data_IF_608514241252
#
_entry.id   IF_608514241252
#
_cell.length_a   1.000
_cell.length_b   1.000
_cell.length_c   1.000
_cell.angle_alpha   90.00
_cell.angle_beta   90.00
_cell.angle_gamma   90.00
#
_symmetry.space_group_name_H-M   'P 1'
#
loop_
_entity.id
_entity.type
_entity.pdbx_description
1 polymer ?
#
# COMPACT_ATOMS: atom_id res chain seq x y z
N UNK A 1 2.58 -4.44 -19.69
CA UNK A 1 2.39 -3.07 -19.43
C UNK A 1 0.25 -2.97 -18.96
N UNK A 2 0.16 -2.39 -17.60
CA UNK A 2 -1.62 -1.79 -18.01
C UNK A 2 -1.88 -0.80 -17.24
N UNK A 3 -2.55 -0.20 -18.33
CA UNK A 3 -2.65 1.37 -17.98
C UNK A 3 -4.30 1.45 -17.36
N UNK A 4 -5.14 1.82 -16.24
CA UNK A 4 -5.81 2.04 -15.51
C UNK A 4 -6.48 3.25 -15.57
N UNK A 5 -7.38 3.72 -16.00
CA UNK A 5 -8.03 5.08 -16.11
C UNK A 5 -8.61 5.31 -14.77
N UNK A 6 -9.26 5.91 -13.90
CA UNK A 6 -9.83 6.25 -12.31
C UNK A 6 -11.12 6.10 -13.60
N UNK A 7 -12.00 5.38 -12.18
CA UNK A 7 -13.42 5.45 -12.51
C UNK A 7 -13.84 5.88 -11.16
N UNK A 8 -14.92 6.85 -10.81
CA UNK A 8 -15.44 7.10 -9.56
C UNK A 8 -16.41 6.67 -9.13
N UNK A 9 -17.33 6.08 -9.72
CA UNK A 9 -17.80 4.80 -9.93
C UNK A 9 -17.52 3.37 -9.65
N UNK A 10 -16.38 2.94 -9.65
CA UNK A 10 -15.95 1.86 -9.01
C UNK A 10 -15.28 1.62 -7.49
N UNK A 11 -16.41 2.07 -6.70
CA UNK A 11 -16.34 2.59 -5.22
C UNK A 11 -17.52 1.50 -4.51
N UNK A 12 -16.44 0.33 -3.92
CA UNK A 12 -17.23 -0.56 -3.28
C UNK A 12 -17.10 -0.77 -2.19
N UNK A 13 -18.16 -0.73 -1.12
CA UNK A 13 -18.69 -1.13 0.29
C UNK A 13 -18.29 -2.59 0.81
N UNK A 14 -16.64 -2.59 0.48
CA UNK A 14 -16.21 -4.00 0.89
C UNK A 14 -15.99 -4.16 2.22
N UNK A 15 -15.95 -3.00 3.03
CA UNK A 15 -15.05 -3.46 4.42
C UNK A 15 -16.39 -4.28 5.10
N UNK A 16 -15.71 -4.98 5.90
CA UNK A 16 -16.81 -6.10 6.71
C UNK A 16 -17.64 -5.13 7.95
N UNK A 17 -17.21 -3.18 8.20
CA UNK A 17 -17.57 -2.37 9.31
C UNK A 17 -18.51 -1.64 8.60
N UNK A 18 -18.94 -1.54 7.28
CA UNK A 18 -19.33 -0.56 6.14
C UNK A 18 -19.15 0.44 6.43
N UNK A 19 -17.58 1.22 7.20
CA UNK A 19 -17.23 2.35 7.08
C UNK A 19 -16.86 2.75 6.25
N UNK A 20 -15.80 2.02 4.96
CA UNK A 20 -14.81 2.29 4.43
C UNK A 20 -15.08 1.83 2.84
N UNK A 21 -15.28 2.62 1.66
CA UNK A 21 -15.63 1.64 0.11
C UNK A 21 -13.87 1.96 -0.25
N UNK A 22 -13.84 0.55 -0.76
CA UNK A 22 -12.84 1.15 -1.78
C UNK A 22 -12.84 0.77 -3.47
N UNK A 23 -11.90 1.21 -3.72
CA UNK A 23 -11.74 1.55 -5.90
C UNK A 23 -10.43 0.74 -5.63
N UNK A 24 -10.29 -0.50 -6.56
CA UNK A 24 -9.16 -1.26 -6.79
C UNK A 24 -8.85 -0.53 -7.91
N UNK A 25 -7.62 0.44 -7.87
CA UNK A 25 -6.90 0.54 -9.16
C UNK A 25 -6.11 0.16 -9.96
N UNK A 26 -5.15 -1.07 -9.06
CA UNK A 26 -4.55 -2.29 -9.73
C UNK A 26 -4.55 -3.52 -8.62
N UNK A 27 -4.56 -4.54 -9.38
CA UNK A 27 -4.76 -6.02 -8.61
C UNK A 27 -3.96 -6.86 -9.45
N UNK A 28 -2.74 -7.34 -8.59
CA UNK A 28 -2.25 -8.73 -9.25
C UNK A 28 -2.57 -10.13 -8.99
N UNK A 29 -1.65 -10.64 -9.28
CA UNK A 29 -2.29 -12.34 -9.69
C UNK A 29 -2.63 -12.64 -7.90
N UNK A 30 -3.81 -13.03 -7.64
CA UNK A 30 -4.22 -13.39 -6.03
C UNK A 30 -3.81 -15.07 -6.06
N UNK A 31 -3.73 -15.95 -7.06
CA UNK A 31 -3.32 -17.47 -7.14
C UNK A 31 -1.67 -17.64 -6.91
N UNK A 32 -0.86 -16.23 -6.92
CA UNK A 32 0.20 -16.06 -6.25
C UNK A 32 1.00 -15.26 -5.72
N UNK A 33 0.73 -16.00 -4.10
CA UNK A 33 0.81 -15.06 -2.92
C UNK A 33 2.10 -13.81 -2.90
N UNK A 34 3.36 -13.97 -4.22
CA UNK A 34 4.24 -12.98 -4.13
C UNK A 34 4.00 -12.53 -5.20
N UNK A 35 2.90 -12.54 -6.35
CA UNK A 35 2.46 -11.59 -6.93
C UNK A 35 1.50 -10.85 -6.89
N UNK A 36 0.82 -11.32 -5.89
CA UNK A 36 -0.55 -10.75 -5.24
C UNK A 36 -0.10 -9.60 -4.27
N UNK A 37 -0.23 -8.27 -5.03
CA UNK A 37 -0.69 -7.28 -4.43
C UNK A 37 -2.12 -6.98 -5.00
N UNK A 38 -2.78 -5.38 -3.97
CA UNK A 38 -3.44 -4.67 -4.10
C UNK A 38 -3.43 -3.15 -3.74
N UNK A 39 -3.43 -2.03 -5.01
CA UNK A 39 -3.24 -0.70 -4.97
C UNK A 39 -5.10 -0.11 -4.83
N UNK A 40 -4.93 0.59 -3.91
CA UNK A 40 -6.54 0.41 -3.54
C UNK A 40 -6.35 2.11 -3.01
N UNK A 41 -7.80 2.63 -3.34
CA UNK A 41 -8.13 4.11 -3.09
C UNK A 41 -9.41 3.41 -2.01
N UNK A 42 -9.27 4.32 -0.84
CA UNK A 42 -10.00 3.57 0.48
C UNK A 42 -10.72 5.26 0.60
N UNK A 43 -11.72 5.25 0.81
CA UNK A 43 -12.83 6.46 1.27
C UNK A 43 -13.62 5.97 2.55
N UNK A 44 -13.07 6.33 3.44
CA UNK A 44 -14.38 6.57 4.95
C UNK A 44 -15.59 7.44 4.45
N UNK A 45 -15.93 6.63 4.73
CA UNK A 45 -18.16 6.94 4.25
C UNK A 45 -18.60 6.71 5.67
N UNK A 46 -18.08 6.79 6.84
CA UNK A 46 -18.52 7.01 7.79
C UNK A 46 -17.51 6.70 8.65
N UNK A 47 -17.38 6.87 10.59
CA UNK A 47 -16.85 6.80 11.59
C UNK A 47 -16.00 5.85 11.68
N UNK A 48 -14.66 5.27 10.99
CA UNK A 48 -13.94 4.25 11.18
C UNK A 48 -13.15 3.93 12.39
N UNK A 49 -13.39 2.42 13.26
CA UNK A 49 -12.57 2.63 13.82
C UNK A 49 -12.05 0.63 13.62
N UNK A 50 -10.64 0.36 13.34
CA UNK A 50 -10.20 -0.64 13.40
C UNK A 50 -9.15 -0.88 14.61
N UNK A 51 -9.65 -2.49 15.54
CA UNK A 51 -8.78 -2.59 16.49
C UNK A 51 -7.32 -2.70 16.06
N UNK A 52 -6.44 -3.00 17.08
CA UNK A 52 -4.90 -2.86 16.84
C UNK A 52 -4.98 -4.26 16.46
N UNK A 53 -3.89 -4.49 14.98
CA UNK A 53 -3.81 -5.85 14.43
C UNK A 53 -2.43 -5.65 13.53
N UNK A 54 -1.85 -6.70 13.35
CA UNK A 54 -0.49 -7.24 12.27
C UNK A 54 -0.85 -7.70 10.69
N UNK A 55 -0.14 -7.81 9.85
CA UNK A 55 -0.84 -8.54 8.29
C UNK A 55 0.58 -9.57 8.36
N UNK A 56 0.64 -10.50 7.62
CA UNK A 56 1.86 -11.27 6.86
C UNK A 56 2.44 -11.16 5.47
N UNK A 57 1.73 -9.67 5.71
CA UNK A 57 2.32 -8.46 4.52
C UNK A 57 2.67 -7.53 4.70
N UNK A 58 3.40 -6.69 3.55
CA UNK A 58 3.95 -5.11 3.74
C UNK A 58 3.09 -4.72 3.15
N UNK A 59 2.46 -3.09 3.92
CA UNK A 59 1.37 -2.02 3.44
C UNK A 59 2.54 -0.72 3.19
N UNK A 60 2.14 -0.02 2.43
CA UNK A 60 2.26 1.35 1.92
C UNK A 60 1.30 2.28 2.15
N UNK A 61 0.37 3.44 2.64
CA UNK A 61 -0.41 4.34 3.14
C UNK A 61 0.51 5.71 2.64
N UNK A 62 -0.55 6.26 1.82
CA UNK A 62 -0.53 7.81 1.68
C UNK A 62 -1.97 8.31 1.72
N UNK A 63 -1.98 9.28 2.81
CA UNK A 63 -3.51 9.84 2.72
C UNK A 63 -3.49 11.02 1.83
N UNK A 64 -4.74 11.24 1.23
CA UNK A 64 -4.73 12.17 -0.10
C UNK A 64 -5.60 13.61 0.59
N UNK A 65 -6.31 13.01 1.50
CA UNK A 65 -7.47 14.18 2.63
C UNK A 65 -7.16 13.26 3.47
N UNK A 66 -7.35 14.46 4.27
CA UNK A 66 -6.82 14.07 5.94
C UNK A 66 -6.53 12.98 6.55
N UNK A 67 -5.79 13.32 7.83
CA UNK A 67 -5.17 12.53 8.84
C UNK A 67 -5.66 11.26 9.23
N UNK A 68 -5.02 10.55 9.45
CA UNK A 68 -4.78 8.80 9.77
C UNK A 68 -4.06 8.59 11.12
N UNK A 69 -5.44 8.58 12.07
CA UNK A 69 -4.79 8.13 13.99
C UNK A 69 -4.48 6.67 13.47
N UNK A 70 -3.11 6.68 14.23
CA UNK A 70 -2.64 5.27 14.15
C UNK A 70 -2.62 4.97 15.81
N UNK A 71 -3.22 5.56 16.43
CA UNK A 71 -3.01 4.90 18.16
C UNK A 71 -1.46 5.43 18.48
N UNK A 72 -0.68 4.19 18.84
CA UNK A 72 0.67 4.28 20.13
C UNK A 72 1.21 4.73 18.74
N UNK A 73 1.22 4.36 17.29
CA UNK A 73 2.02 4.90 16.62
C UNK A 73 2.29 6.08 15.86
N UNK A 74 1.13 7.25 16.28
CA UNK A 74 1.23 8.62 16.29
C UNK A 74 0.47 8.92 14.94
N UNK A 75 0.47 9.84 14.60
CA UNK A 75 -0.23 10.22 13.28
C UNK A 75 0.14 10.45 12.03
N UNK A 76 -0.62 9.48 11.34
CA UNK A 76 -0.01 9.90 9.29
C UNK A 76 -0.85 11.19 9.08
N UNK A 77 0.00 11.63 8.50
CA UNK A 77 -0.68 13.18 8.47
C UNK A 77 -1.24 12.79 6.82
N UNK A 78 -1.96 13.77 6.16
CA UNK A 78 -2.06 14.30 4.90
C UNK A 78 -0.82 14.80 3.77
N UNK A 79 -0.74 13.93 3.08
CA UNK A 79 0.42 14.00 2.12
C UNK A 79 1.80 13.01 2.55
N UNK A 80 1.81 12.49 3.53
CA UNK A 80 2.96 12.01 4.21
C UNK A 80 2.67 10.75 3.63
N UNK A 81 4.03 9.75 3.97
CA UNK A 81 4.07 7.90 3.79
C UNK A 81 4.30 7.25 4.42
N UNK A 82 3.31 6.32 5.20
CA UNK A 82 3.18 5.61 5.68
C UNK A 82 3.75 4.11 5.30
N UNK A 83 4.88 3.00 5.85
CA UNK A 83 5.54 2.19 5.83
C UNK A 83 5.07 1.16 6.52
N UNK A 84 4.06 -0.16 6.93
CA UNK A 84 3.66 -1.00 7.36
C UNK A 84 4.47 -1.78 7.83
N UNK A 85 5.36 -2.33 7.81
CA UNK A 85 6.28 -3.58 8.02
C UNK A 85 4.77 -4.96 7.95
N UNK A 86 5.58 -5.79 7.21
CA UNK A 86 5.10 -7.44 7.58
C UNK A 86 5.24 -7.74 9.43
N UNK A 87 4.33 -8.36 9.86
CA UNK A 87 4.56 -8.72 11.28
C UNK A 87 4.45 -7.47 12.10
N UNK A 88 4.13 -6.11 11.73
CA UNK A 88 4.27 -5.14 12.69
C UNK A 88 3.02 -4.98 13.06
N UNK A 89 2.23 -5.11 14.27
CA UNK A 89 1.03 -4.11 15.22
C UNK A 89 1.12 -2.98 15.73
N UNK A 90 0.11 -2.57 14.97
CA UNK A 90 -0.28 -1.38 14.72
C UNK A 90 -1.82 -0.78 15.11
N UNK A 91 -1.98 0.32 15.28
CA UNK A 91 -3.54 0.44 15.48
C UNK A 91 -3.62 0.87 17.35
N UNK A 92 -4.72 1.14 18.03
CA UNK A 92 -6.32 1.28 17.30
C UNK A 92 -6.00 2.19 16.02
N UNK A 93 -6.61 2.11 14.94
CA UNK A 93 -6.79 3.12 14.55
C UNK A 93 -8.71 3.79 14.68
N UNK A 94 -8.58 5.22 14.71
CA UNK A 94 -9.78 5.53 15.14
C UNK A 94 -10.12 7.08 14.57
N UNK A 95 -10.26 6.75 13.15
CA UNK A 95 -10.92 8.19 12.69
C UNK A 95 -12.53 8.50 12.65
N UNK A 96 -12.16 9.35 13.56
CA UNK A 96 -13.66 10.29 13.27
C UNK A 96 -14.10 10.20 11.62
N UNK A 97 -15.60 10.80 11.20
CA UNK A 97 -15.52 10.85 9.33
C UNK A 97 -15.43 12.64 10.05
N UNK A 98 -14.78 13.23 9.14
CA UNK A 98 -14.18 14.23 8.39
C UNK A 98 -15.22 15.05 7.56
N UNK A 99 -14.70 15.94 7.27
CA UNK A 99 -14.93 16.62 5.98
C UNK A 99 -13.51 17.94 5.87
N UNK A 100 -13.22 17.65 4.60
CA UNK A 100 -13.61 16.12 4.17
C UNK A 100 -13.57 15.00 3.99
N UNK A 101 -14.34 13.97 3.49
CA UNK A 101 -13.77 12.91 3.87
C UNK A 101 -12.55 12.15 3.91
N UNK A 102 -12.12 11.53 4.54
CA UNK A 102 -11.21 10.80 4.47
C UNK A 102 -10.57 10.00 3.30
N UNK A 103 -9.45 10.26 2.30
CA UNK A 103 -8.97 9.30 1.24
C UNK A 103 -7.96 8.95 1.54
N UNK A 104 -7.45 7.89 1.24
CA UNK A 104 -6.24 7.56 0.89
C UNK A 104 -5.82 6.34 0.10
N UNK A 105 -4.66 6.42 -0.41
CA UNK A 105 -3.94 5.42 -1.66
C UNK A 105 -3.41 3.80 0.10
N UNK A 106 -3.32 3.37 -0.67
CA UNK A 106 -3.07 2.22 0.60
C UNK A 106 -2.40 0.86 -0.89
N UNK A 107 -1.40 0.59 -0.76
CA UNK A 107 -0.48 -0.41 -1.56
C UNK A 107 -0.37 -1.66 -0.32
N UNK A 108 -0.87 -2.99 -0.66
CA UNK A 108 -0.58 -4.24 -0.04
C UNK A 108 0.01 -5.05 -0.60
N UNK A 109 1.15 -5.59 -0.67
CA UNK A 109 2.26 -6.69 -1.18
C UNK A 109 3.03 -7.76 -0.19
N UNK A 110 3.12 -8.89 -0.68
CA UNK A 110 3.90 -9.83 -0.30
C UNK A 110 5.30 -9.35 0.56
N UNK A 111 5.63 -9.36 1.25
CA UNK A 111 6.93 -9.19 1.97
C UNK A 111 8.34 -9.90 1.70
N UNK A 112 9.40 -9.88 2.61
CA UNK A 112 10.78 -10.45 2.62
C UNK A 112 10.73 -11.54 2.93
N UNK A 113 9.27 -12.32 3.56
CA UNK A 113 9.02 -13.47 4.35
C UNK A 113 8.67 -14.54 3.55
N UNK A 114 8.13 -13.90 2.37
CA UNK A 114 7.50 -14.73 1.51
C UNK A 114 6.09 -15.26 1.66
N UNK A 115 5.73 -14.87 2.94
CA UNK A 115 4.49 -15.16 3.15
C UNK A 115 3.31 -15.14 2.63
N UNK A 116 3.58 -13.61 1.89
CA UNK A 116 2.76 -12.85 0.99
C UNK A 116 1.14 -12.75 1.78
N UNK A 117 0.55 -12.11 0.81
CA UNK A 117 -1.16 -12.39 0.81
C UNK A 117 -1.39 -13.41 1.18
N UNK A 118 -1.85 -14.37 1.74
CA UNK A 118 -2.82 -15.44 1.16
C UNK A 118 -3.72 -15.23 0.56
N UNK A 119 -3.50 -15.97 -0.19
CA UNK A 119 -4.36 -16.35 -0.99
C UNK A 119 -5.95 -17.10 -0.44
N UNK A 120 -6.81 -16.45 -0.47
CA UNK A 120 -8.03 -17.40 -0.02
C UNK A 120 -8.81 -17.18 1.52
N UNK A 121 -8.34 -16.65 2.02
CA UNK A 121 -8.94 -16.03 3.10
C UNK A 121 -9.30 -14.28 3.25
N UNK A 122 -9.88 -14.04 1.82
CA UNK A 122 -9.87 -13.11 1.65
C UNK A 122 -11.83 -13.44 2.51
N UNK A 123 -11.82 -12.17 3.51
CA UNK A 123 -13.21 -12.08 3.72
C UNK A 123 -13.85 -11.50 2.70
N UNK A 124 -14.72 -11.43 1.60
CA UNK A 124 -15.67 -11.72 0.42
C UNK A 124 -17.28 -10.76 1.27
N UNK A 125 -17.67 -10.30 0.41
CA UNK A 125 -19.07 -10.44 1.33
C UNK A 125 -20.28 -11.47 1.45
N UNK A 126 -19.78 -12.63 0.59
CA UNK A 126 -20.49 -13.26 0.35
C UNK A 126 -20.14 -14.64 1.46
N UNK A 127 -19.25 -14.09 2.75
CA UNK A 127 -19.12 -14.73 3.99
C UNK A 127 -19.27 -14.55 5.10
N UNK A 128 -20.25 -13.60 5.33
CA UNK A 128 -21.11 -12.53 6.22
C UNK A 128 -21.61 -14.10 7.22
N UNK A 129 -22.01 -15.19 6.64
CA UNK A 129 -22.62 -16.44 7.72
C UNK A 129 -21.07 -16.96 8.47
N UNK A 130 -20.24 -16.66 8.06
CA UNK A 130 -19.06 -17.63 8.63
C UNK A 130 -18.04 -16.24 10.02
N UNK A 131 -19.17 -15.36 9.58
CA UNK A 131 -18.71 -14.40 10.68
C UNK A 131 -19.83 -14.36 12.01
N UNK A 132 -20.43 -15.05 12.14
CA UNK A 132 -21.56 -15.46 13.28
C UNK A 132 -21.16 -16.62 14.09
N UNK A 133 -20.36 -17.51 13.31
CA UNK A 133 -19.66 -18.65 14.04
C UNK A 133 -18.55 -17.93 15.11
N UNK A 134 -18.23 -18.11 16.57
CA UNK A 134 -17.64 -18.46 17.32
C UNK A 134 -16.39 -19.48 16.65
N UNK A 135 -14.74 -18.58 15.74
CA UNK A 135 -13.71 -19.36 15.23
C UNK A 135 -13.12 -20.28 16.69
N UNK A 136 -12.70 -21.26 15.89
CA UNK A 136 -12.24 -22.00 17.13
C UNK A 136 -10.48 -20.83 17.67
N UNK A 137 -9.96 -21.22 18.13
CA UNK A 137 -8.58 -20.57 18.42
C UNK A 137 -7.47 -20.80 17.19
N UNK A 138 -7.25 -20.27 16.70
CA UNK A 138 -6.24 -20.46 15.69
C UNK A 138 -4.89 -20.19 15.58
N UNK A 139 -3.48 -20.51 15.30
CA UNK A 139 -2.90 -20.16 15.63
C UNK A 139 -2.11 -19.52 14.31
N UNK A 140 -1.43 -18.37 14.37
CA UNK A 140 -0.70 -18.07 12.85
C UNK A 140 0.35 -17.65 13.24
N UNK A 141 1.38 -18.13 12.14
CA UNK A 141 2.62 -17.43 12.09
C UNK A 141 2.61 -16.04 11.47
N UNK A 142 3.18 -15.46 12.08
CA UNK A 142 3.93 -13.85 11.43
C UNK A 142 5.28 -14.09 11.41
N UNK A 143 6.20 -12.87 10.27
CA UNK A 143 7.03 -12.16 10.15
C UNK A 143 7.56 -11.79 11.86
N UNK A 144 8.12 -11.58 12.34
CA UNK A 144 8.95 -10.74 12.87
C UNK A 144 8.92 -9.59 12.80
N UNK A 145 8.57 -8.25 12.83
CA UNK A 145 8.61 -6.82 12.36
C UNK A 145 10.34 -6.45 12.33
N UNK A 146 10.80 -6.46 10.64
CA UNK A 146 12.13 -5.52 11.23
C UNK A 146 12.46 -4.26 11.26
N UNK A 147 11.19 -3.56 11.29
CA UNK A 147 11.37 -2.39 12.35
C UNK A 147 10.65 -2.26 13.65
N UNK A 148 10.89 -1.22 14.34
CA UNK A 148 10.41 -1.15 15.78
C UNK A 148 9.23 -0.12 15.75
N UNK A 149 8.58 -0.37 14.35
CA UNK A 149 6.86 0.31 14.21
C UNK A 149 6.63 1.00 13.27
N UNK A 150 5.39 1.45 12.61
CA UNK A 150 5.06 2.21 11.49
C UNK A 150 6.37 3.42 11.14
N UNK A 151 6.70 3.20 9.63
CA UNK A 151 7.97 4.19 9.42
C UNK A 151 7.26 5.19 8.39
N UNK A 152 7.30 6.25 9.12
CA UNK A 152 6.15 7.62 8.91
C UNK A 152 7.53 8.71 7.87
N UNK A 153 7.23 9.02 6.84
CA UNK A 153 8.33 9.78 5.94
C UNK A 153 7.51 10.89 5.20
N UNK A 154 7.96 12.18 5.30
CA UNK A 154 7.16 13.06 5.06
C UNK A 154 7.94 14.17 3.62
N UNK A 155 7.44 13.94 2.60
CA UNK A 155 8.17 14.30 1.51
C UNK A 155 8.54 15.65 1.33
N UNK A 156 7.99 16.50 2.19
CA UNK A 156 8.21 17.70 2.00
C UNK A 156 9.15 18.12 2.85
N UNK A 157 10.27 17.42 3.53
CA UNK A 157 11.10 17.43 4.11
C UNK A 157 12.32 17.11 3.10
N UNK A 158 12.02 16.52 2.15
CA UNK A 158 12.58 16.20 0.86
C UNK A 158 13.09 17.31 -0.30
N UNK A 159 14.14 17.44 -0.98
CA UNK A 159 14.44 18.35 -2.18
C UNK A 159 14.01 16.98 -3.31
N UNK A 160 13.44 18.01 -4.22
CA UNK A 160 13.53 17.23 -5.84
C UNK A 160 14.52 17.26 -6.52
N UNK A 161 15.18 16.20 -6.91
CA UNK A 161 16.75 16.12 -7.52
C UNK A 161 16.50 15.97 -9.07
N UNK A 162 17.15 16.50 -10.06
CA UNK A 162 16.77 16.41 -11.14
C UNK A 162 17.25 14.93 -11.60
N UNK A 163 16.64 14.31 -12.47
CA UNK A 163 16.59 13.18 -13.45
C UNK A 163 17.75 13.42 -14.77
N UNK A 164 18.97 12.64 -14.61
CA UNK A 164 19.81 12.72 -15.34
C UNK A 164 19.50 12.52 -16.43
N UNK A 165 19.74 12.96 -17.89
CA UNK A 165 18.82 12.60 -19.44
C UNK A 165 17.65 13.12 -19.57
N UNK A 166 17.08 13.51 -18.44
CA UNK A 166 15.46 13.63 -18.77
C UNK A 166 14.80 15.30 -18.42
N UNK A 167 15.06 16.19 -18.85
CA UNK A 167 15.05 17.35 -18.96
C UNK A 167 13.86 17.74 -18.46
N UNK A 168 13.14 18.66 -17.38
CA UNK A 168 11.93 18.91 -17.27
C UNK A 168 11.69 17.50 -15.75
N UNK A 169 12.60 16.76 -15.69
CA UNK A 169 11.84 15.75 -14.57
C UNK A 169 12.73 15.60 -13.49
N UNK A 170 12.38 15.60 -12.39
CA UNK A 170 12.62 15.41 -11.22
C UNK A 170 12.05 14.25 -10.40
N UNK A 171 13.00 13.41 -9.71
CA UNK A 171 12.55 13.02 -8.25
C UNK A 171 12.57 13.48 -6.69
N UNK A 172 11.95 12.43 -6.11
CA UNK A 172 12.09 12.76 -4.95
C UNK A 172 11.96 11.05 -4.14
N UNK A 173 13.02 10.67 -3.84
CA UNK A 173 13.22 9.36 -3.64
C UNK A 173 12.92 9.19 -1.79
N UNK A 174 11.96 8.50 -1.52
CA UNK A 174 11.74 8.46 0.16
C UNK A 174 12.70 7.15 0.60
N UNK A 175 12.87 6.20 -0.31
CA UNK A 175 13.44 5.18 0.70
C UNK A 175 13.56 3.67 -0.18
N UNK A 176 14.27 2.89 0.03
CA UNK A 176 14.41 1.27 -0.06
C UNK A 176 14.20 0.83 0.87
N UNK A 177 13.22 -0.56 1.19
CA UNK A 177 13.05 -0.88 2.45
C UNK A 177 13.37 -2.71 2.54
N UNK A 178 13.69 -3.39 3.48
CA UNK A 178 14.16 -4.57 3.60
C UNK A 178 14.60 -5.77 2.77
N UNK A 179 14.79 -6.45 3.22
CA UNK A 179 15.49 -7.60 1.90
C UNK A 179 14.90 -7.63 0.72
N UNK A 180 13.69 -7.44 0.46
CA UNK A 180 12.96 -7.47 -0.64
C UNK A 180 13.16 -6.10 -2.13
N UNK A 181 14.06 -5.29 -0.79
CA UNK A 181 14.67 -3.51 -1.93
C UNK A 181 13.59 -3.02 -2.50
N UNK A 182 12.42 -3.33 -1.83
CA UNK A 182 11.18 -1.98 -2.61
C UNK A 182 11.74 -1.05 -2.19
N UNK A 183 10.78 -0.02 -3.61
CA UNK A 183 11.37 1.22 -3.36
C UNK A 183 10.21 2.23 -3.40
N UNK A 184 10.10 3.00 -2.80
CA UNK A 184 9.22 4.40 -3.49
C UNK A 184 9.81 6.01 -3.41
N UNK A 185 9.24 6.24 -4.17
CA UNK A 185 9.36 7.71 -4.80
C UNK A 185 8.35 8.50 -5.44
N UNK A 186 8.87 10.09 -5.41
CA UNK A 186 7.75 10.23 -5.88
C UNK A 186 8.59 11.28 -7.44
N UNK A 187 7.52 11.54 -8.57
CA UNK A 187 8.36 11.42 -9.66
C UNK A 187 7.36 13.46 -10.52
N UNK A 188 7.86 13.81 -10.86
CA UNK A 188 7.36 15.26 -10.96
C UNK A 188 8.07 15.73 -12.57
N UNK A 189 6.92 16.09 -12.94
CA UNK A 189 7.47 16.00 -14.97
C UNK A 189 6.96 17.22 -15.43
N UNK A 190 7.55 18.19 -15.37
CA UNK A 190 6.71 19.47 -16.14
C UNK A 190 6.32 19.50 -17.06
N UNK A 191 5.11 20.28 -17.46
CA UNK A 191 4.08 21.17 -18.97
C UNK A 191 5.28 20.81 -19.78
N UNK A 192 5.06 19.77 -20.62
CA UNK A 192 5.30 19.49 -22.11
C UNK A 192 6.94 18.80 -22.36
N UNK A 193 6.95 18.21 -20.90
CA UNK A 193 8.00 17.32 -20.92
C UNK A 193 7.52 16.07 -20.88
N UNK A 194 8.98 15.22 -21.63
CA UNK A 194 8.90 13.68 -21.59
C UNK A 194 9.48 12.68 -20.18
N UNK A 195 8.81 11.63 -19.89
CA UNK A 195 10.05 11.35 -19.04
C UNK A 195 9.75 9.56 -19.48
N UNK A 196 10.81 8.50 -19.85
CA UNK A 196 11.19 7.27 -19.75
C UNK A 196 11.33 6.33 -18.53
N UNK A 197 10.24 5.65 -18.07
CA UNK A 197 10.45 5.05 -16.52
C UNK A 197 11.23 3.70 -17.04
N UNK A 198 11.87 3.22 -16.81
CA UNK A 198 12.30 1.56 -16.30
C UNK A 198 12.59 1.07 -15.37
N UNK A 199 12.88 -0.18 -15.18
CA UNK A 199 13.31 -0.72 -13.88
C UNK A 199 13.79 -2.46 -14.81
N UNK A 200 14.94 -2.54 -14.72
CA UNK A 200 15.41 -4.46 -15.05
C UNK A 200 14.68 -4.94 -14.16
N UNK A 201 14.58 -5.24 -12.91
CA UNK A 201 14.42 -6.18 -11.72
C UNK A 201 13.48 -5.96 -11.05
N UNK A 202 12.08 -4.51 -11.42
CA UNK A 202 10.88 -4.18 -10.11
C UNK A 202 10.12 -4.03 -11.35
N UNK A 203 8.95 -4.46 -10.61
CA UNK A 203 7.56 -4.07 -11.24
C UNK A 203 7.06 -2.65 -10.71
N UNK A 204 7.00 -2.28 -11.41
CA UNK A 204 6.24 -0.80 -10.90
C UNK A 204 4.81 -0.62 -10.92
N UNK A 205 4.84 0.15 -9.65
CA UNK A 205 2.98 0.39 -9.59
C UNK A 205 3.04 1.95 -9.53
N UNK A 206 2.50 2.64 -10.40
CA UNK A 206 2.38 4.07 -10.29
C UNK A 206 1.24 4.72 -10.30
N UNK A 207 0.71 6.33 -9.68
CA UNK A 207 -0.40 6.69 -9.48
C UNK A 207 -0.12 7.78 -9.70
N UNK A 208 -1.52 8.35 -10.86
CA UNK A 208 -1.37 10.12 -10.73
C UNK A 208 -1.38 10.34 -9.59
N UNK A 209 -0.91 11.57 -8.77
CA UNK A 209 -1.38 12.39 -7.81
C UNK A 209 -2.04 13.40 -8.46
N UNK A 210 -1.59 14.42 -9.54
CA UNK A 210 -2.01 15.39 -10.05
C UNK A 210 -1.37 16.18 -11.73
N UNK A 211 -2.07 16.76 -11.87
CA UNK A 211 -1.63 17.05 -13.59
C UNK A 211 -2.29 15.69 -14.69
N UNK A 212 -2.20 16.62 -16.02
CA UNK A 212 -2.98 15.16 -16.78
C UNK A 212 -1.46 15.12 -17.81
N UNK A 213 -1.79 13.86 -18.84
CA UNK A 213 -0.76 13.87 -19.29
C UNK A 213 -1.00 11.95 -20.34
N UNK A 214 -0.30 11.88 -20.96
CA UNK A 214 -0.20 10.51 -21.61
C UNK A 214 1.02 9.34 -21.08
N UNK A 215 0.28 8.65 -20.95
CA UNK A 215 1.47 7.22 -20.84
C UNK A 215 1.11 5.92 -21.96
N UNK A 216 2.28 6.26 -22.83
CA UNK A 216 2.29 5.78 -24.07
C UNK A 216 1.17 6.59 -24.81
N UNK A 217 0.04 5.97 -25.44
CA UNK A 217 -0.89 6.74 -26.26
C UNK A 217 -2.07 7.05 -25.67
N UNK A 218 -2.36 6.31 -24.38
CA UNK A 218 -3.25 7.05 -23.39
C UNK A 218 -3.45 7.82 -22.75
N UNK A 219 -4.65 8.44 -22.46
CA UNK A 219 -4.60 9.59 -21.80
C UNK A 219 -4.85 8.76 -20.19
N UNK A 220 -4.14 10.13 -19.16
CA UNK A 220 -4.00 9.94 -17.75
C UNK A 220 -4.43 10.98 -17.19
N UNK A 221 -5.14 10.95 -15.97
CA UNK A 221 -5.33 11.99 -14.95
C UNK A 221 -5.62 11.87 -13.53
N UNK A 222 -5.72 13.15 -12.68
CA UNK A 222 -5.40 12.37 -11.17
C UNK A 222 -5.92 10.70 -11.37
N UNK A 223 -5.41 10.01 -10.29
CA UNK A 223 -5.83 8.72 -9.87
C UNK A 223 -5.83 7.36 -10.98
N UNK A 224 -4.97 8.31 -12.30
CA UNK A 224 -4.93 6.87 -13.42
C UNK A 224 -3.89 5.94 -12.93
N UNK A 225 -3.85 4.82 -12.96
CA UNK A 225 -2.76 4.15 -12.56
C UNK A 225 -2.07 3.10 -13.65
N UNK A 226 -0.90 3.23 -13.51
CA UNK A 226 0.11 2.23 -14.50
C UNK A 226 0.73 0.99 -13.31
N UNK A 227 0.56 -0.02 -14.27
CA UNK A 227 1.32 -0.84 -13.44
C UNK A 227 2.54 -1.26 -15.22
N UNK A 228 3.71 -1.58 -14.50
CA UNK A 228 4.94 -1.87 -15.81
C UNK A 228 5.42 -3.15 -15.11
N UNK A 229 5.46 -4.59 -15.61
CA UNK A 229 6.39 -5.30 -15.44
C UNK A 229 7.98 -4.72 -15.36
N UNK A 230 8.62 -5.83 -14.85
CA UNK A 230 10.67 -5.86 -14.76
C UNK A 230 11.20 -5.71 -16.51
N UNK A 231 11.75 -4.57 -17.06
CA UNK A 231 12.32 -4.80 -18.43
C UNK A 231 11.47 -3.69 -19.34
N UNK A 232 9.93 -3.62 -19.19
CA UNK A 232 9.46 -2.81 -19.60
C UNK A 232 9.44 -1.80 -19.50
N UNK A 233 9.60 -0.96 -20.75
CA UNK A 233 9.66 0.54 -20.55
C UNK A 233 8.41 1.50 -20.70
N UNK A 234 8.55 2.48 -20.06
CA UNK A 234 7.19 3.28 -19.57
C UNK A 234 7.03 4.74 -20.30
N UNK A 235 6.59 5.51 -20.85
CA UNK A 235 6.88 6.69 -21.49
C UNK A 235 5.41 7.84 -20.94
N UNK A 236 5.70 8.74 -20.53
CA UNK A 236 4.83 9.30 -19.84
C UNK A 236 4.96 11.33 -20.58
N UNK A 237 3.90 11.69 -21.23
CA UNK A 237 4.33 12.89 -21.51
C UNK A 237 2.98 13.51 -20.59
N UNK A 238 3.74 14.74 -20.39
CA UNK A 238 2.69 15.49 -19.82
C UNK A 238 2.28 16.74 -20.37
N UNK A 239 0.96 16.88 -20.34
CA UNK A 239 0.17 18.46 -20.63
C UNK A 239 0.14 19.11 -20.23
N UNK A 240 -0.20 18.88 -18.54
CA UNK A 240 0.32 19.34 -17.19
C UNK A 240 0.98 19.18 -16.66
N UNK A 241 1.92 19.66 -15.62
CA UNK A 241 2.57 19.53 -14.50
C UNK A 241 2.27 17.77 -14.11
N UNK A 242 2.83 16.73 -14.17
CA UNK A 242 2.64 15.57 -13.63
C UNK A 242 3.22 15.57 -11.83
N UNK A 243 2.33 14.76 -11.36
CA UNK A 243 2.93 14.15 -10.34
C UNK A 243 2.30 12.92 -9.90
N UNK A 244 3.89 12.05 -10.10
CA UNK A 244 3.57 10.61 -9.57
C UNK A 244 3.99 9.87 -8.44
N UNK A 245 2.97 8.92 -7.82
CA UNK A 245 3.53 8.19 -7.13
C UNK A 245 4.23 7.27 -7.31
N UNK A 246 5.42 6.70 -7.25
CA UNK A 246 5.73 4.96 -7.80
C UNK A 246 6.33 3.96 -6.89
N UNK A 247 5.95 2.79 -6.73
CA UNK A 247 6.47 1.72 -5.70
C UNK A 247 6.72 0.98 -6.70
N UNK A 248 8.39 0.72 -6.35
CA UNK A 248 8.87 -0.32 -7.65
C UNK A 248 9.08 -1.75 -6.55
N UNK A 249 8.51 -3.16 -6.75
CA UNK A 249 8.61 -4.46 -5.84
C UNK A 249 9.57 -5.44 -6.79
N UNK A 250 10.56 -5.21 -6.43
CA UNK A 250 11.79 -6.45 -7.42
C UNK A 250 11.34 -8.12 -6.63
N UNK A 251 11.62 -8.83 -7.27
CA UNK A 251 11.26 -10.38 -6.89
C UNK A 251 11.94 -10.42 -5.47
N UNK A 252 11.48 -11.33 -4.67
CA UNK A 252 11.88 -12.17 -3.94
C UNK A 252 12.88 -13.14 -3.69
N UNK A 253 14.19 -12.77 -3.53
CA UNK A 253 15.07 -13.30 -4.18
C UNK A 253 15.38 -14.48 -3.16
N UNK A 254 15.22 -14.48 -2.05
CA UNK A 254 15.59 -15.31 -0.98
C UNK A 254 14.63 -15.50 0.16
N UNK A 255 13.15 -16.13 0.28
CA UNK A 255 12.59 -16.43 0.90
C UNK A 255 12.93 -16.74 2.10
N UNK A 256 12.22 -16.67 3.38
CA UNK A 256 12.42 -17.53 4.88
C UNK A 256 11.40 -18.22 5.01
N UNK A 257 11.88 -18.90 5.37
CA UNK A 257 11.17 -20.52 5.59
C UNK A 257 10.44 -20.39 7.23
N UNK A 258 9.15 -20.56 7.03
CA UNK A 258 8.35 -20.20 8.12
C UNK A 258 8.53 -21.01 8.92
N UNK A 259 9.24 -21.80 9.78
CA UNK A 259 10.18 -22.36 10.59
C UNK A 259 11.16 -21.72 11.20
N UNK A 260 11.64 -20.77 10.87
CA UNK A 260 13.18 -20.01 11.03
C UNK A 260 12.33 -18.89 12.38
N UNK A 261 13.64 -18.56 13.34
CA UNK A 261 13.79 -17.77 14.13
C UNK A 261 13.16 -16.24 14.14
N UNK A 262 12.93 -16.13 12.51
CA UNK A 262 12.62 -14.85 12.38
C UNK A 262 10.96 -14.75 12.73
N UNK A 263 9.94 -15.48 12.96
CA UNK A 263 8.66 -15.80 12.55
C UNK A 263 8.64 -16.17 13.81
N UNK A 264 7.37 -15.49 14.45
CA UNK A 264 6.55 -15.99 15.89
C UNK A 264 5.06 -16.61 15.69
N UNK A 265 4.84 -17.19 16.78
CA UNK A 265 3.22 -17.99 16.83
C UNK A 265 2.44 -16.77 17.54
N UNK A 266 1.40 -16.44 16.55
CA UNK A 266 0.00 -15.82 17.47
C UNK A 266 -1.03 -16.39 17.80
N UNK A 267 -1.72 -16.69 18.81
CA UNK A 267 -3.04 -17.60 19.13
C UNK A 267 -3.88 -16.40 19.23
N UNK A 268 -4.95 -16.76 18.31
CA UNK A 268 -6.06 -15.77 18.04
C UNK A 268 -7.45 -16.05 18.10
N UNK A 269 -8.42 -15.70 18.85
CA UNK A 269 -9.86 -16.18 19.34
C UNK A 269 -10.35 -15.79 17.80
N UNK A 270 -9.94 -16.52 16.95
CA UNK A 270 -11.14 -16.11 15.50
C UNK A 270 -10.46 -14.70 14.49
N UNK A 271 -9.53 -14.30 14.98
CA UNK A 271 -9.42 -12.68 14.02
C UNK A 271 -8.05 -12.56 14.72
N UNK A 272 -7.33 -11.71 13.72
CA UNK A 272 -5.85 -10.58 13.76
C UNK A 272 -6.29 -9.85 14.75
N UNK A 273 -6.96 -9.17 14.92
CA UNK A 273 -7.19 -7.78 15.38
C UNK A 273 -6.51 -8.55 17.12
N UNK A 274 -6.09 -7.27 17.48
CA UNK A 274 -5.73 -7.52 19.26
C UNK A 274 -6.09 -6.55 20.13
N UNK A 275 -7.05 -6.34 20.71
CA UNK A 275 -8.59 -5.17 21.55
C UNK A 275 -7.47 -4.46 22.81
N UNK A 276 -6.21 -5.32 23.06
CA UNK A 276 -5.56 -5.34 24.42
C UNK A 276 -3.71 -5.43 23.95
N UNK A 277 -3.28 -4.20 24.47
CA UNK A 277 -2.28 -3.73 23.85
C UNK A 277 -0.73 -4.97 25.03
N UNK A 278 -1.45 -4.99 26.43
CA UNK A 278 -0.67 -5.96 27.31
C UNK A 278 -0.38 -7.27 26.92
N UNK A 279 -1.13 -7.56 26.17
CA UNK A 279 -1.08 -9.24 25.56
C UNK A 279 -0.09 -9.23 24.58
N UNK A 280 0.46 -8.46 23.85
CA UNK A 280 1.35 -9.05 22.39
C UNK A 280 2.65 -8.28 23.21
N UNK A 281 3.23 -7.82 24.47
CA UNK A 281 4.19 -7.46 24.97
C UNK A 281 4.44 -8.39 25.81
N UNK A 282 3.80 -9.39 26.36
CA UNK A 282 4.27 -10.58 27.09
C UNK A 282 4.76 -12.24 26.15
N UNK A 283 5.46 -11.63 25.26
CA UNK A 283 6.73 -13.01 24.54
C UNK A 283 7.71 -12.68 24.51
#
# INVERSE_FOLDING_TARGET
MKIAPFDENAFKMDHPRGTVSFNYLLMGDRSKPMENYRYILGRQEADFRMPRHCHTFEQIRLPLVGDMNLGEQGILREGEVGYFPEGQTYGPQDDPLTDPKQIQLVLQFGGASALGMSAGRGRGPDNKEAQAERRPRREHKFPKPRYNGVVISNPDHLNWLPVSGSPGVKRKPIGTYTEREFWIEFVKIEAGAEWVSTSEEARRLTVVLSGAGTVEDTEVGKLGAVEADPGEKVRYAATEELVLFTVGLPPIQQPVEPDDDKFVTVVTDGGISFENAKDAAGG
#
